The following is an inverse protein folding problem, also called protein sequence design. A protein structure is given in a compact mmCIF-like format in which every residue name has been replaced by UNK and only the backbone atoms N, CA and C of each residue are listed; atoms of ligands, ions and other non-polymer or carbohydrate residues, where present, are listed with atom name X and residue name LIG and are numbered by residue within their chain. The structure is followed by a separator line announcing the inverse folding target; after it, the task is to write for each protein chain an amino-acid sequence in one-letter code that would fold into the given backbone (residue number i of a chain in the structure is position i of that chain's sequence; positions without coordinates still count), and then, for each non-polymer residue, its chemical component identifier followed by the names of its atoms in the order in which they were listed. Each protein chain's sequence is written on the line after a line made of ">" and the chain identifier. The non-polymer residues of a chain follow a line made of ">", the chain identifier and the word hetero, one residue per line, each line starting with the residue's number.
data_IF_531153864021
#
_entry.id   IF_531153864021
#
_cell.length_a   1.000
_cell.length_b   1.000
_cell.length_c   1.000
_cell.angle_alpha   90.00
_cell.angle_beta   90.00
_cell.angle_gamma   90.00
#
_symmetry.space_group_name_H-M   'P 1'
#
loop_
_entity.id
_entity.type
_entity.pdbx_description
1 polymer ?
#
# COMPACT_ATOMS: atom_id res chain seq x y z
N UNK A 1 40.28 7.61 -66.37
CA UNK A 1 39.11 8.32 -66.28
C UNK A 1 39.89 9.19 -64.53
N UNK A 2 40.61 9.84 -64.24
CA UNK A 2 40.62 11.50 -64.40
C UNK A 2 40.02 11.54 -63.83
N UNK A 3 39.46 12.92 -63.56
CA UNK A 3 40.53 13.71 -62.74
C UNK A 3 39.82 14.58 -60.73
N UNK A 4 40.77 15.02 -60.17
CA UNK A 4 40.01 15.75 -59.17
C UNK A 4 40.99 15.90 -58.44
N UNK A 5 42.66 16.85 -58.91
CA UNK A 5 43.31 17.87 -57.67
C UNK A 5 42.65 19.58 -57.86
N UNK A 6 42.94 19.60 -56.57
CA UNK A 6 42.34 21.11 -55.97
C UNK A 6 43.12 21.15 -54.72
N UNK A 7 44.34 20.86 -54.44
CA UNK A 7 45.20 21.92 -54.10
C UNK A 7 45.38 22.91 -52.71
N UNK A 8 46.36 23.22 -51.84
CA UNK A 8 46.29 23.88 -50.24
C UNK A 8 47.42 22.61 -49.56
N UNK A 9 48.44 23.06 -49.81
CA UNK A 9 49.51 23.22 -48.79
C UNK A 9 49.37 24.09 -47.36
N UNK A 10 50.62 24.49 -46.86
CA UNK A 10 50.74 23.39 -45.48
C UNK A 10 50.84 24.29 -44.43
N UNK A 11 51.75 24.12 -43.50
CA UNK A 11 51.52 25.03 -42.13
C UNK A 11 50.47 25.04 -40.99
N UNK A 12 51.34 24.98 -39.61
CA UNK A 12 51.43 25.31 -38.89
C UNK A 12 51.49 24.73 -37.67
N UNK A 13 52.56 24.55 -36.57
CA UNK A 13 52.62 23.70 -35.26
C UNK A 13 51.68 25.11 -34.41
N UNK A 14 50.65 24.79 -33.25
CA UNK A 14 50.20 25.67 -32.58
C UNK A 14 49.74 25.52 -31.39
N UNK A 15 50.57 24.67 -29.96
CA UNK A 15 49.61 24.77 -28.75
C UNK A 15 48.65 24.93 -28.19
N UNK A 16 48.63 23.96 -27.03
CA UNK A 16 48.27 23.87 -25.89
C UNK A 16 47.21 25.06 -25.39
N UNK A 17 45.89 24.09 -25.46
CA UNK A 17 45.18 24.94 -24.26
C UNK A 17 44.33 23.20 -23.62
N UNK A 18 45.27 23.46 -22.66
CA UNK A 18 44.25 22.48 -21.16
C UNK A 18 42.81 23.12 -21.10
N UNK A 19 41.69 22.39 -22.02
CA UNK A 19 40.06 22.78 -21.19
C UNK A 19 40.27 22.53 -19.82
N UNK A 20 40.35 23.51 -18.97
CA UNK A 20 39.99 23.34 -17.15
C UNK A 20 38.63 22.04 -17.51
N UNK A 21 38.71 21.11 -16.71
CA UNK A 21 37.69 20.31 -16.22
C UNK A 21 37.18 21.54 -14.87
N UNK A 22 36.52 22.53 -15.27
CA UNK A 22 35.64 23.44 -14.53
C UNK A 22 34.30 22.78 -13.81
N UNK A 23 34.42 22.35 -12.57
CA UNK A 23 33.38 22.41 -12.19
C UNK A 23 32.06 21.13 -12.06
N UNK A 24 33.07 19.87 -12.20
CA UNK A 24 32.02 19.10 -11.13
C UNK A 24 31.79 19.75 -9.65
N UNK A 25 30.73 20.77 -9.71
CA UNK A 25 30.60 21.11 -8.45
C UNK A 25 29.35 19.90 -8.00
N UNK A 26 29.46 19.70 -6.68
CA UNK A 26 29.26 19.04 -5.42
C UNK A 26 27.42 18.65 -5.45
N UNK A 27 27.16 18.23 -6.51
CA UNK A 27 25.25 18.40 -5.98
C UNK A 27 25.08 17.15 -5.71
N UNK A 28 24.98 16.51 -4.47
CA UNK A 28 24.18 15.70 -3.96
C UNK A 28 25.21 15.22 -2.62
N UNK A 29 25.99 15.63 -2.08
CA UNK A 29 26.40 15.46 -0.98
C UNK A 29 25.16 15.88 0.14
N UNK A 30 24.07 15.37 0.33
CA UNK A 30 23.66 15.59 1.89
C UNK A 30 24.61 15.53 3.31
N UNK A 31 25.05 15.72 4.00
CA UNK A 31 25.80 16.29 4.97
C UNK A 31 25.23 14.51 5.58
N UNK A 32 26.51 13.71 5.84
CA UNK A 32 26.21 12.82 7.00
C UNK A 32 25.13 12.84 7.77
N UNK A 33 24.96 13.90 8.80
CA UNK A 33 24.16 14.32 9.68
C UNK A 33 22.64 14.52 8.96
N UNK A 34 22.45 15.12 7.76
CA UNK A 34 21.38 15.00 6.94
C UNK A 34 21.02 13.77 6.49
N UNK A 35 21.76 12.87 6.26
CA UNK A 35 21.61 11.59 6.02
C UNK A 35 21.01 10.87 7.14
N UNK A 36 21.26 11.13 8.34
CA UNK A 36 21.10 10.36 9.91
C UNK A 36 19.67 11.17 9.93
N UNK A 37 19.76 12.39 10.27
CA UNK A 37 18.14 12.72 10.34
C UNK A 37 17.00 12.38 9.74
N UNK A 38 17.25 12.13 8.48
CA UNK A 38 16.45 11.57 7.54
C UNK A 38 16.11 10.09 7.68
N UNK A 39 16.55 9.31 7.94
CA UNK A 39 16.76 7.93 8.58
C UNK A 39 15.91 7.95 9.67
N UNK A 40 16.53 8.87 10.88
CA UNK A 40 15.33 8.96 12.32
C UNK A 40 14.36 9.40 11.37
N UNK A 41 13.85 10.60 11.23
CA UNK A 41 12.52 10.64 10.33
C UNK A 41 11.73 9.37 9.80
N UNK A 42 12.28 8.88 8.87
CA UNK A 42 11.41 7.79 8.45
C UNK A 42 11.29 6.95 9.59
N UNK A 43 12.19 6.68 9.85
CA UNK A 43 11.77 5.50 11.42
C UNK A 43 10.89 6.28 12.47
N UNK A 44 10.89 6.81 12.73
CA UNK A 44 10.15 7.48 13.44
C UNK A 44 8.51 7.32 12.46
N UNK A 45 8.39 8.22 11.63
CA UNK A 45 7.12 8.10 10.72
C UNK A 45 6.55 6.27 10.52
N UNK A 46 7.69 5.41 10.11
CA UNK A 46 6.84 4.71 10.53
C UNK A 46 6.46 3.46 11.50
N UNK A 47 7.10 4.14 12.65
CA UNK A 47 6.44 3.73 13.90
C UNK A 47 5.53 4.17 14.37
N UNK A 48 5.16 5.57 13.47
CA UNK A 48 3.91 6.35 14.07
C UNK A 48 2.62 5.21 13.55
N UNK A 49 3.12 4.99 12.39
CA UNK A 49 2.36 4.30 11.60
C UNK A 49 1.65 2.92 11.79
N UNK A 50 2.90 1.93 12.39
CA UNK A 50 2.69 0.65 12.08
C UNK A 50 1.32 0.18 13.05
N UNK A 51 1.34 0.89 14.08
CA UNK A 51 -0.29 0.31 14.99
C UNK A 51 -1.20 0.94 14.19
N UNK A 52 -1.18 1.62 13.26
CA UNK A 52 -2.59 2.35 12.67
C UNK A 52 -3.03 1.28 11.51
N UNK A 53 -1.28 0.69 10.83
CA UNK A 53 -1.39 -0.44 9.67
C UNK A 53 -2.30 -1.67 10.07
N UNK A 54 -1.39 -1.73 11.55
CA UNK A 54 -2.21 -3.06 12.28
C UNK A 54 -3.71 -3.15 12.35
N UNK A 55 -4.30 -1.98 12.93
CA UNK A 55 -5.71 -2.04 13.34
C UNK A 55 -6.12 -1.86 11.98
N UNK A 56 -5.93 -1.35 11.11
CA UNK A 56 -6.32 -1.77 10.10
C UNK A 56 -6.82 -3.20 9.26
N UNK A 57 -5.52 -3.70 9.46
CA UNK A 57 -5.38 -5.17 9.02
C UNK A 57 -6.42 -6.06 9.54
N UNK A 58 -6.65 -5.62 11.22
CA UNK A 58 -7.24 -6.26 11.74
C UNK A 58 -8.77 -6.33 11.97
N UNK A 59 -9.25 -4.83 11.37
CA UNK A 59 -10.58 -4.40 10.95
C UNK A 59 -11.48 -5.33 10.44
N UNK A 60 -10.57 -5.23 8.79
CA UNK A 60 -10.69 -6.23 7.69
C UNK A 60 -10.48 -7.79 7.90
N UNK A 61 -9.57 -8.15 8.46
CA UNK A 61 -10.08 -9.69 8.53
C UNK A 61 -11.41 -9.85 9.78
N UNK A 62 -11.83 -8.80 10.44
CA UNK A 62 -12.99 -8.88 11.32
C UNK A 62 -14.41 -8.65 10.12
N UNK A 63 -14.41 -7.93 9.24
CA UNK A 63 -15.47 -7.84 8.61
C UNK A 63 -15.50 -9.47 7.60
N UNK A 64 -14.27 -9.69 7.12
CA UNK A 64 -14.47 -11.05 6.30
C UNK A 64 -14.54 -11.84 6.93
N UNK A 65 -14.35 -12.66 8.20
CA UNK A 65 -15.04 -13.35 9.39
C UNK A 65 -16.05 -12.97 9.27
N UNK A 66 -17.08 -12.38 9.95
CA UNK A 66 -18.46 -11.84 10.01
C UNK A 66 -19.11 -12.42 9.13
N UNK A 67 -18.74 -11.95 7.16
CA UNK A 67 -19.01 -12.09 6.14
C UNK A 67 -19.46 -13.54 5.76
N UNK A 68 -18.35 -14.35 6.32
CA UNK A 68 -18.07 -15.90 6.52
C UNK A 68 -18.96 -16.72 7.19
N UNK A 69 -19.30 -16.36 8.39
CA UNK A 69 -20.51 -16.58 9.40
C UNK A 69 -21.76 -16.37 8.81
N UNK A 70 -21.73 -14.82 8.23
CA UNK A 70 -23.31 -14.47 7.90
C UNK A 70 -23.71 -15.67 6.14
N UNK A 71 -22.51 -15.90 5.49
CA UNK A 71 -22.87 -16.72 4.36
C UNK A 71 -22.88 -18.00 4.69
N UNK A 72 -22.56 -18.37 5.78
CA UNK A 72 -22.88 -20.13 6.30
C UNK A 72 -24.24 -20.10 6.29
N UNK A 73 -24.44 -19.02 7.59
CA UNK A 73 -25.90 -18.97 8.22
C UNK A 73 -26.63 -19.25 6.94
N UNK A 74 -26.90 -17.87 5.84
CA UNK A 74 -27.83 -17.85 5.00
C UNK A 74 -27.56 -19.65 4.36
N UNK A 75 -26.32 -19.93 4.33
CA UNK A 75 -26.97 -21.21 2.71
C UNK A 75 -27.15 -22.26 3.88
N UNK A 76 -27.02 -22.65 5.13
CA UNK A 76 -28.19 -23.45 6.12
C UNK A 76 -29.45 -23.20 5.62
N UNK A 77 -29.56 -22.13 6.38
CA UNK A 77 -31.49 -21.20 6.03
C UNK A 77 -31.75 -21.55 4.91
N UNK A 78 -30.94 -21.17 3.86
CA UNK A 78 -31.11 -21.93 2.07
C UNK A 78 -31.58 -22.84 1.85
N UNK A 79 -31.22 -24.10 2.58
CA UNK A 79 -31.11 -25.53 2.21
C UNK A 79 -33.11 -26.17 2.82
N UNK A 80 -33.53 -26.27 1.99
CA UNK A 80 -34.92 -27.00 2.19
C UNK A 80 -34.87 -28.19 3.25
N UNK A 81 -33.55 -28.88 3.29
CA UNK A 81 -33.49 -30.12 4.17
C UNK A 81 -33.29 -29.51 5.89
N UNK A 82 -32.89 -28.89 5.85
CA UNK A 82 -32.77 -28.51 7.07
C UNK A 82 -33.96 -28.31 7.85
N UNK A 83 -35.24 -28.08 7.39
CA UNK A 83 -36.45 -28.10 7.61
C UNK A 83 -37.04 -29.29 8.03
N UNK A 84 -36.66 -30.19 7.07
CA UNK A 84 -37.33 -31.79 6.64
C UNK A 84 -36.83 -32.21 8.02
N UNK A 85 -34.96 -32.17 8.57
CA UNK A 85 -34.49 -33.17 9.60
C UNK A 85 -35.05 -32.38 10.93
N UNK A 86 -35.74 -33.27 12.04
CA UNK A 86 -36.05 -32.99 12.78
C UNK A 86 -34.60 -32.65 13.92
N UNK A 87 -33.50 -32.76 13.89
CA UNK A 87 -32.39 -32.15 14.76
C UNK A 87 -31.66 -30.65 13.83
N UNK A 88 -31.75 -30.51 12.81
CA UNK A 88 -31.58 -29.28 12.05
C UNK A 88 -32.33 -28.48 12.07
N UNK A 89 -33.63 -28.53 11.98
CA UNK A 89 -34.96 -27.89 12.26
C UNK A 89 -34.67 -26.60 13.72
N UNK A 90 -34.66 -27.52 14.99
CA UNK A 90 -34.38 -27.05 16.15
C UNK A 90 -33.06 -25.79 16.09
N UNK A 91 -32.03 -25.93 15.18
CA UNK A 91 -31.20 -24.79 15.15
C UNK A 91 -31.77 -23.50 14.49
N UNK A 92 -32.34 -23.43 13.01
CA UNK A 92 -33.18 -22.40 12.68
C UNK A 92 -33.92 -21.15 13.46
N UNK A 93 -33.96 -21.37 14.65
CA UNK A 93 -34.40 -19.82 15.13
C UNK A 93 -32.99 -19.09 15.57
N UNK A 94 -32.26 -20.32 16.14
CA UNK A 94 -30.87 -19.65 16.49
C UNK A 94 -30.26 -18.86 15.33
N UNK A 95 -29.79 -19.47 14.33
CA UNK A 95 -29.43 -19.16 13.45
C UNK A 95 -29.80 -17.95 12.47
N UNK A 96 -31.18 -17.62 12.74
CA UNK A 96 -31.99 -16.40 12.36
C UNK A 96 -31.21 -15.49 13.21
N UNK A 97 -31.36 -15.37 14.27
CA UNK A 97 -31.43 -14.81 15.54
C UNK A 97 -30.05 -14.04 15.26
N UNK A 98 -28.81 -15.45 15.13
CA UNK A 98 -27.66 -15.18 14.47
C UNK A 98 -27.37 -14.23 13.87
N UNK A 99 -27.90 -14.51 12.48
CA UNK A 99 -27.30 -13.78 11.33
C UNK A 99 -28.18 -11.74 11.95
N UNK A 100 -29.35 -11.72 12.55
CA UNK A 100 -29.30 -10.30 12.79
C UNK A 100 -28.59 -9.66 13.58
N UNK A 101 -27.87 -10.46 14.37
CA UNK A 101 -26.67 -9.98 15.57
C UNK A 101 -25.29 -10.28 14.38
N UNK A 102 -25.12 -11.24 13.66
CA UNK A 102 -24.12 -10.81 12.76
C UNK A 102 -24.11 -9.26 11.70
N UNK A 103 -25.37 -9.35 11.30
CA UNK A 103 -25.24 -8.13 10.29
C UNK A 103 -25.05 -7.16 10.59
N UNK A 104 -25.57 -6.71 12.29
CA UNK A 104 -25.32 -5.67 12.66
C UNK A 104 -23.70 -5.03 13.42
N UNK A 105 -23.00 -6.51 13.68
CA UNK A 105 -21.87 -6.34 13.89
C UNK A 105 -20.96 -6.10 12.65
N UNK A 106 -21.01 -6.99 11.55
CA UNK A 106 -20.67 -6.62 9.92
C UNK A 106 -20.85 -4.97 10.26
N UNK A 107 -21.72 -3.83 9.98
CA UNK A 107 -22.26 -2.72 9.68
C UNK A 107 -21.09 -2.13 11.04
N UNK A 108 -20.87 -2.28 11.72
CA UNK A 108 -20.09 -1.57 12.99
C UNK A 108 -18.50 -2.08 12.53
N UNK A 109 -17.94 -2.79 11.95
CA UNK A 109 -17.00 -3.24 12.18
C UNK A 109 -16.08 -2.86 10.95
N UNK A 110 -16.96 -2.28 9.35
CA UNK A 110 -16.98 -1.74 8.69
C UNK A 110 -17.37 -0.63 8.61
N UNK A 111 -17.81 0.50 9.37
CA UNK A 111 -17.84 1.76 10.31
C UNK A 111 -16.17 1.87 10.90
N UNK A 112 -15.93 1.04 11.35
CA UNK A 112 -14.83 1.10 12.71
C UNK A 112 -13.65 0.62 11.51
N UNK A 113 -13.49 -0.15 10.41
CA UNK A 113 -12.66 -0.12 9.42
C UNK A 113 -12.33 0.97 8.36
N UNK A 114 -13.33 1.65 8.06
CA UNK A 114 -13.58 2.96 7.10
C UNK A 114 -13.09 4.40 8.19
N UNK A 115 -13.11 4.37 9.35
CA UNK A 115 -12.51 5.19 9.97
C UNK A 115 -10.84 5.38 10.65
N UNK A 116 -10.85 3.79 10.75
CA UNK A 116 -9.33 3.45 10.97
C UNK A 116 -8.45 3.96 9.98
N UNK A 117 -8.99 3.40 8.51
CA UNK A 117 -8.08 3.14 7.22
C UNK A 117 -8.32 5.24 6.83
N UNK A 118 -9.52 5.86 7.06
CA UNK A 118 -9.51 7.85 7.08
C UNK A 118 -8.31 7.93 7.84
N UNK A 119 -8.06 7.88 9.07
CA UNK A 119 -7.26 8.07 9.86
C UNK A 119 -5.55 7.31 9.64
N UNK A 120 -5.72 6.36 9.17
CA UNK A 120 -4.21 6.11 8.64
C UNK A 120 -3.90 7.00 7.65
N UNK A 121 -4.61 7.37 6.13
CA UNK A 121 -4.46 7.70 4.93
C UNK A 121 -3.66 9.50 5.61
N UNK A 122 -4.87 10.04 6.75
CA UNK A 122 -4.49 11.38 7.08
C UNK A 122 -2.98 11.53 7.81
N UNK A 123 -3.07 10.54 8.54
CA UNK A 123 -1.06 10.26 9.37
C UNK A 123 -0.33 10.24 8.30
N UNK A 124 -0.64 9.27 6.98
CA UNK A 124 0.59 9.38 6.27
C UNK A 124 0.75 10.27 5.25
N UNK A 125 0.09 11.37 5.34
CA UNK A 125 0.05 12.34 4.54
C UNK A 125 -0.38 12.60 3.73
N UNK A 126 -1.26 12.10 2.58
CA UNK A 126 -2.30 12.23 2.07
C UNK A 126 -3.33 13.06 1.99
#
# INVERSE_FOLDING_TARGET
>A
MQAGQSDGAPMEAGQSDSTPIEGRQNEGSQSAEQRRQARQAAANARAALAPLKKQVAEAERRVEKIQAEIDKGRALLADPAVYSDPVKSTKVPAWQKKLGELEKLLEAAEEAWLELSTTLEAASGE
#
